data_IF_507176032076
#
_entry.id   IF_507176032076
#
_cell.length_a   1.000
_cell.length_b   1.000
_cell.length_c   1.000
_cell.angle_alpha   90.00
_cell.angle_beta   90.00
_cell.angle_gamma   90.00
#
_symmetry.space_group_name_H-M   'P 1'
#
loop_
_entity.id
_entity.type
_entity.pdbx_description
1 polymer ?
#
# COMPACT_ATOMS: atom_id res chain seq x y z
N UNK A 1 9.76 -12.36 -9.35
CA UNK A 1 10.36 -12.24 -7.61
C UNK A 1 9.32 -13.44 -7.13
N UNK A 2 9.51 -13.75 -6.02
CA UNK A 2 8.40 -14.67 -5.44
C UNK A 2 7.85 -13.43 -4.05
N UNK A 3 6.70 -14.03 -3.71
CA UNK A 3 6.32 -12.63 -2.31
C UNK A 3 7.16 -13.13 -1.36
N UNK A 4 8.27 -14.25 -1.17
CA UNK A 4 9.11 -14.20 0.12
C UNK A 4 10.27 -13.18 -0.18
N UNK A 5 10.94 -13.18 -1.53
CA UNK A 5 11.83 -12.29 -2.22
C UNK A 5 11.41 -10.76 -2.11
N UNK A 6 10.03 -10.70 -2.38
CA UNK A 6 9.57 -9.46 -2.56
C UNK A 6 9.40 -8.45 -1.47
N UNK A 7 8.60 -9.24 -0.37
CA UNK A 7 8.83 -8.92 1.42
C UNK A 7 10.10 -8.50 1.86
N UNK A 8 11.17 -9.37 1.57
CA UNK A 8 12.39 -9.25 1.80
C UNK A 8 13.05 -7.87 1.43
N UNK A 9 12.98 -7.48 0.32
CA UNK A 9 13.37 -6.56 -0.36
C UNK A 9 12.73 -5.40 -0.31
N UNK A 10 11.55 -5.07 0.44
CA UNK A 10 10.53 -4.57 1.04
C UNK A 10 11.16 -4.28 2.77
N UNK A 11 11.60 -5.24 3.18
CA UNK A 11 12.23 -4.96 4.52
C UNK A 11 14.00 -4.43 4.78
N UNK A 12 14.04 -4.55 2.93
CA UNK A 12 15.84 -4.26 3.43
C UNK A 12 16.49 -2.99 2.09
N UNK A 13 15.09 -2.58 1.18
CA UNK A 13 15.74 -1.28 0.77
C UNK A 13 16.38 0.01 1.22
N UNK A 14 17.09 0.71 0.46
CA UNK A 14 17.46 2.01 1.23
C UNK A 14 16.70 2.85 0.82
N UNK A 15 15.56 2.82 1.60
CA UNK A 15 14.79 4.28 1.17
C UNK A 15 15.55 5.61 1.70
N UNK A 16 14.38 6.39 0.45
CA UNK A 16 14.92 7.68 -0.13
C UNK A 16 13.78 8.10 1.28
N UNK A 17 14.02 8.93 2.36
CA UNK A 17 13.30 9.99 3.23
C UNK A 17 13.03 11.16 2.50
N UNK A 18 11.42 11.50 3.21
CA UNK A 18 10.96 12.71 2.38
C UNK A 18 10.83 13.75 3.92
N UNK A 19 10.66 12.68 4.98
CA UNK A 19 10.12 13.10 6.10
C UNK A 19 10.77 12.85 7.00
N UNK A 20 11.01 12.96 8.37
CA UNK A 20 11.99 12.63 9.47
C UNK A 20 11.30 10.85 9.93
N UNK A 21 9.55 10.60 9.85
CA UNK A 21 8.71 9.90 10.26
C UNK A 21 8.18 9.00 9.33
N UNK A 22 7.35 9.44 8.42
CA UNK A 22 6.35 8.82 7.50
C UNK A 22 6.66 8.28 6.13
N UNK A 23 7.13 9.35 5.09
CA UNK A 23 7.29 10.03 3.84
C UNK A 23 8.29 8.90 3.51
N UNK A 24 8.91 8.08 2.81
CA UNK A 24 9.72 7.21 2.19
C UNK A 24 9.31 6.28 1.44
N UNK A 25 10.28 5.91 -0.17
CA UNK A 25 10.33 5.30 -0.86
C UNK A 25 11.57 4.60 -1.17
N UNK A 26 11.57 3.48 -2.14
CA UNK A 26 12.29 3.02 -3.36
C UNK A 26 11.92 2.56 -4.34
N UNK A 27 12.55 3.86 -5.35
CA UNK A 27 12.08 3.00 -6.40
C UNK A 27 13.62 2.83 -6.91
N UNK A 28 13.49 1.38 -8.13
CA UNK A 28 14.24 0.71 -8.67
C UNK A 28 13.76 0.59 -10.31
N UNK A 29 14.75 0.90 -11.18
CA UNK A 29 14.68 -0.09 -12.60
C UNK A 29 15.33 -0.95 -13.33
N UNK A 30 14.62 -1.87 -13.41
CA UNK A 30 15.20 -3.22 -13.67
C UNK A 30 14.98 -3.26 -15.35
N UNK A 31 15.53 -3.38 -16.73
CA UNK A 31 15.16 -3.31 -17.82
C UNK A 31 13.61 -2.23 -18.20
N UNK A 32 12.66 -2.57 -18.70
CA UNK A 32 11.18 -1.58 -18.67
C UNK A 32 10.81 -1.72 -17.50
N UNK A 33 10.93 -2.52 -16.55
CA UNK A 33 10.39 -2.71 -15.05
C UNK A 33 10.71 -1.51 -14.26
N UNK A 34 9.61 -0.79 -14.05
CA UNK A 34 9.53 0.13 -12.49
C UNK A 34 9.15 -0.38 -11.26
N UNK A 35 9.65 -1.02 -10.09
CA UNK A 35 9.32 -1.41 -8.84
C UNK A 35 9.88 -0.24 -7.89
N UNK A 36 8.21 0.49 -7.35
CA UNK A 36 8.08 1.12 -6.02
C UNK A 36 7.74 0.20 -4.98
N UNK A 37 8.28 0.62 -3.96
CA UNK A 37 8.40 0.11 -2.42
C UNK A 37 8.32 1.10 -1.63
N UNK A 38 7.75 1.01 -0.60
CA UNK A 38 6.82 1.63 0.83
C UNK A 38 7.21 1.16 2.15
N UNK A 39 8.28 1.84 2.87
CA UNK A 39 8.84 1.41 4.07
C UNK A 39 7.46 1.24 5.71
N UNK A 40 7.49 0.56 6.06
CA UNK A 40 6.58 1.04 7.68
C UNK A 40 7.08 2.16 7.95
N UNK A 41 6.00 2.54 8.74
CA UNK A 41 6.77 3.91 9.60
C UNK A 41 7.69 3.90 10.51
N UNK A 42 8.37 4.52 11.12
CA UNK A 42 10.21 4.42 11.67
C UNK A 42 9.42 4.39 13.28
N UNK A 43 8.30 5.29 13.44
CA UNK A 43 8.10 5.60 14.93
C UNK A 43 7.80 4.28 15.73
N UNK A 44 8.01 3.44 16.98
CA UNK A 44 8.31 2.58 16.90
C UNK A 44 7.00 2.97 18.29
N UNK A 45 6.64 4.09 18.36
CA UNK A 45 5.61 4.43 19.35
C UNK A 45 4.45 5.29 18.53
N UNK A 46 3.06 4.73 18.81
CA UNK A 46 2.29 5.55 18.29
C UNK A 46 1.53 5.24 17.35
N UNK A 47 1.56 3.95 15.91
CA UNK A 47 0.61 3.01 15.50
C UNK A 47 -0.44 3.38 16.62
N UNK A 48 -0.65 3.33 17.64
CA UNK A 48 -2.28 2.85 18.51
C UNK A 48 -2.70 4.53 18.67
N UNK A 49 -1.78 5.53 19.01
CA UNK A 49 -2.53 6.98 19.23
C UNK A 49 -2.73 7.53 17.98
N UNK A 50 -1.87 7.27 16.49
CA UNK A 50 -2.27 7.93 15.45
C UNK A 50 -3.42 7.54 14.41
N UNK A 51 -3.73 6.51 14.90
CA UNK A 51 -5.49 5.89 14.19
C UNK A 51 -6.19 7.00 14.46
N UNK A 52 -6.25 8.14 14.17
CA UNK A 52 -7.71 8.80 14.16
C UNK A 52 -8.22 9.04 12.56
N UNK A 53 -9.67 8.06 12.97
CA UNK A 53 -9.60 7.20 11.92
C UNK A 53 -10.38 8.18 11.53
N UNK A 54 -9.93 9.40 10.29
CA UNK A 54 -10.57 10.46 9.87
C UNK A 54 -10.85 10.07 8.81
N UNK A 55 -11.78 10.21 7.41
CA UNK A 55 -11.85 10.02 6.23
C UNK A 55 -11.67 11.35 6.10
N UNK A 56 -11.21 11.78 4.59
CA UNK A 56 -11.20 13.21 4.09
C UNK A 56 -11.61 12.49 2.14
N UNK A 57 -12.65 13.29 1.58
CA UNK A 57 -12.76 13.63 0.14
C UNK A 57 -11.69 13.62 0.03
N UNK A 58 -11.79 12.70 -1.41
CA UNK A 58 -10.49 13.16 -2.36
C UNK A 58 -11.00 12.96 -3.64
N UNK A 59 -10.19 13.94 -4.07
CA UNK A 59 -10.18 14.10 -5.78
C UNK A 59 -8.34 14.48 -6.37
N UNK A 60 -7.79 13.14 -6.02
CA UNK A 60 -6.16 12.78 -6.44
C UNK A 60 -6.17 13.67 -7.88
N UNK A 61 -6.39 13.16 -9.11
CA UNK A 61 -6.21 13.74 -10.47
C UNK A 61 -7.09 14.68 -10.88
N UNK A 62 -6.16 14.91 -11.60
CA UNK A 62 -6.89 16.18 -12.63
C UNK A 62 -7.83 15.01 -13.43
N UNK A 63 -8.95 16.37 -13.99
CA UNK A 63 -9.76 15.25 -15.07
C UNK A 63 -10.65 14.23 -14.32
N UNK A 64 -10.41 13.77 -13.10
CA UNK A 64 -11.14 12.75 -12.63
C UNK A 64 -12.65 13.36 -11.96
N UNK A 65 -13.77 12.55 -12.46
CA UNK A 65 -14.67 13.04 -12.18
C UNK A 65 -15.60 12.07 -11.06
N UNK A 66 -15.56 10.75 -10.40
CA UNK A 66 -15.09 10.17 -9.38
C UNK A 66 -14.49 10.88 -7.78
N UNK A 67 -15.25 10.90 -7.23
CA UNK A 67 -14.76 11.17 -6.11
C UNK A 67 -14.92 9.83 -5.02
N UNK A 68 -13.87 9.82 -4.17
CA UNK A 68 -13.67 8.68 -3.36
C UNK A 68 -13.18 9.29 -1.72
N UNK A 69 -13.34 8.66 -0.80
CA UNK A 69 -12.57 8.64 0.65
C UNK A 69 -11.74 8.26 1.01
N UNK A 70 -10.78 8.39 1.40
CA UNK A 70 -9.59 7.72 1.78
C UNK A 70 -9.36 8.34 3.31
N UNK A 71 -8.52 7.09 4.04
CA UNK A 71 -7.90 7.82 5.52
C UNK A 71 -6.77 8.81 5.24
N UNK A 72 -7.14 9.96 6.19
CA UNK A 72 -6.56 11.25 6.29
C UNK A 72 -5.25 11.01 6.72
N UNK A 73 -4.77 10.83 7.12
CA UNK A 73 -3.31 10.18 7.25
C UNK A 73 -2.52 9.43 6.32
N UNK A 74 -3.13 8.74 5.95
CA UNK A 74 -2.48 7.66 4.72
C UNK A 74 -2.12 8.37 3.03
N UNK A 75 -3.27 9.21 3.12
CA UNK A 75 -3.45 10.28 2.00
C UNK A 75 -2.70 11.45 1.91
N UNK A 76 -2.46 11.92 3.13
CA UNK A 76 -1.54 12.92 3.52
C UNK A 76 -0.39 12.32 3.41
N UNK A 77 0.24 11.18 3.66
CA UNK A 77 1.90 11.04 3.41
C UNK A 77 1.89 10.85 1.79
N UNK A 78 0.36 10.14 1.18
CA UNK A 78 1.23 9.79 -0.29
C UNK A 78 1.23 11.21 -1.03
N UNK A 79 0.41 12.08 -0.52
CA UNK A 79 0.51 13.66 -1.05
C UNK A 79 1.86 13.72 -0.84
N UNK A 80 2.31 13.69 -0.13
CA UNK A 80 4.40 14.28 0.06
C UNK A 80 5.17 12.89 -0.72
N UNK A 81 4.79 12.04 -0.94
CA UNK A 81 5.73 11.39 -1.61
C UNK A 81 4.94 11.02 -3.53
N UNK A 82 4.08 11.23 -3.71
CA UNK A 82 3.17 11.36 -5.20
C UNK A 82 4.26 12.36 -6.05
N UNK A 83 4.67 13.76 -6.07
CA UNK A 83 5.12 14.36 -6.85
C UNK A 83 6.68 13.53 -7.37
N UNK A 84 7.39 13.27 -6.32
CA UNK A 84 8.63 12.62 -6.75
C UNK A 84 8.53 11.16 -7.90
N UNK A 85 7.39 10.50 -7.51
CA UNK A 85 6.97 9.44 -8.67
C UNK A 85 6.35 9.40 -10.25
N UNK A 86 6.08 10.98 -10.21
CA UNK A 86 5.36 11.36 -11.68
C UNK A 86 6.34 11.34 -12.82
N UNK A 87 7.26 11.36 -12.97
CA UNK A 87 8.23 11.44 -14.16
C UNK A 87 8.80 9.85 -13.96
N UNK A 88 9.06 9.38 -13.32
CA UNK A 88 9.57 8.28 -13.30
C UNK A 88 8.15 6.81 -13.47
N UNK A 89 6.70 7.39 -13.15
CA UNK A 89 5.58 6.31 -13.55
C UNK A 89 5.37 6.96 -15.03
N UNK A 90 5.57 8.45 -15.36
CA UNK A 90 5.39 8.96 -16.50
C UNK A 90 6.14 8.24 -17.96
N UNK A 91 7.33 7.48 -17.46
CA UNK A 91 8.67 7.37 -18.33
C UNK A 91 7.97 6.47 -19.21
N UNK A 92 7.58 6.80 -20.99
CA UNK A 92 7.54 6.03 -21.62
C UNK A 92 7.94 4.16 -21.93
N UNK A 93 9.44 4.83 -21.06
CA UNK A 93 10.13 3.38 -21.60
C UNK A 93 9.99 2.12 -20.46
N UNK A 94 8.88 2.49 -19.65
CA UNK A 94 8.39 1.55 -18.20
C UNK A 94 7.15 0.81 -19.07
N UNK A 95 7.03 -0.28 -19.16
CA UNK A 95 6.09 -1.24 -19.93
C UNK A 95 5.25 -2.14 -18.37
N UNK A 96 6.12 -2.25 -17.43
CA UNK A 96 5.73 -2.84 -16.16
C UNK A 96 5.62 -1.77 -14.95
N UNK A 97 4.96 -1.82 -13.76
CA UNK A 97 5.10 -1.29 -12.43
C UNK A 97 4.61 -2.23 -11.43
N UNK A 98 5.65 -2.95 -10.72
CA UNK A 98 5.88 -3.58 -9.16
C UNK A 98 5.57 -2.80 -7.95
N UNK A 99 4.75 -2.92 -7.79
CA UNK A 99 4.31 -1.96 -6.34
C UNK A 99 4.40 -2.89 -5.23
N UNK A 100 5.36 -2.47 -3.60
CA UNK A 100 4.74 -3.41 -2.47
C UNK A 100 4.95 -2.25 -1.42
N UNK A 101 4.37 -2.70 -0.42
CA UNK A 101 4.75 -2.63 0.81
C UNK A 101 4.03 -2.97 2.25
N UNK A 102 4.71 -3.06 3.20
CA UNK A 102 4.54 -3.38 4.83
C UNK A 102 3.53 -2.84 5.65
N UNK A 103 2.64 -2.81 6.06
CA UNK A 103 2.23 -2.09 7.20
C UNK A 103 1.93 -1.29 6.40
N UNK A 104 1.98 -0.02 7.35
CA UNK A 104 1.84 1.49 6.97
C UNK A 104 2.40 1.40 5.17
N UNK A 105 3.41 1.28 4.93
CA UNK A 105 3.80 1.15 3.63
C UNK A 105 3.22 0.68 2.32
N UNK A 106 2.17 -0.75 2.90
CA UNK A 106 1.43 -1.40 2.22
C UNK A 106 -0.05 -0.57 2.16
N UNK A 107 -0.26 0.43 3.43
CA UNK A 107 -1.84 1.44 2.84
C UNK A 107 -1.18 2.54 1.15
N UNK A 108 0.38 3.24 1.68
CA UNK A 108 1.09 3.71 0.75
C UNK A 108 1.04 3.00 -0.64
N UNK A 109 1.35 1.76 -0.27
CA UNK A 109 1.76 1.01 -1.80
C UNK A 109 0.33 0.99 -2.87
N UNK A 110 -1.07 0.75 -2.10
CA UNK A 110 -2.13 0.94 -2.56
C UNK A 110 -2.91 1.87 -2.54
N UNK A 111 -2.39 3.08 -2.43
CA UNK A 111 -2.59 4.40 -2.90
C UNK A 111 -1.61 4.79 -4.21
N UNK A 112 -0.04 3.94 -4.31
CA UNK A 112 0.42 4.39 -4.97
C UNK A 112 -0.34 3.54 -6.42
N UNK A 113 -0.65 2.03 -5.93
CA UNK A 113 -1.27 1.13 -7.20
C UNK A 113 -2.64 1.78 -7.49
N UNK A 114 -3.49 2.61 -6.94
CA UNK A 114 -4.41 2.98 -7.54
C UNK A 114 -3.71 4.20 -8.75
N UNK A 115 -3.03 5.31 -7.94
CA UNK A 115 -2.16 5.72 -9.22
C UNK A 115 -1.99 5.52 -10.49
N UNK A 116 -1.23 4.74 -10.10
CA UNK A 116 -0.61 3.87 -11.33
C UNK A 116 -1.25 3.11 -12.20
N UNK A 117 -2.33 2.59 -11.63
CA UNK A 117 -3.38 1.83 -12.74
C UNK A 117 -3.99 3.16 -13.52
N UNK A 118 -4.91 4.23 -12.89
CA UNK A 118 -5.14 5.45 -13.72
C UNK A 118 -3.97 6.23 -14.43
N UNK A 119 -3.13 6.30 -14.04
CA UNK A 119 -2.56 7.19 -15.26
C UNK A 119 -1.67 6.25 -16.53
N UNK A 120 -1.37 5.06 -15.68
CA UNK A 120 -0.75 4.03 -16.94
C UNK A 120 -1.79 2.72 -17.27
N UNK A 121 -2.83 2.85 -17.86
CA UNK A 121 -4.10 1.85 -18.02
C UNK A 121 -3.23 0.92 -19.11
N UNK A 122 -2.34 1.36 -19.94
CA UNK A 122 -1.49 1.11 -21.10
C UNK A 122 -0.85 0.15 -20.71
N UNK A 123 -0.13 -0.40 -19.06
CA UNK A 123 0.74 -1.31 -18.83
C UNK A 123 0.68 -2.36 -17.51
N UNK A 124 1.04 -2.93 -17.43
CA UNK A 124 1.03 -4.26 -16.24
C UNK A 124 1.52 -3.76 -14.95
N UNK A 125 0.42 -2.97 -14.25
CA UNK A 125 0.72 -2.48 -12.91
C UNK A 125 0.50 -4.29 -12.19
N UNK A 126 1.64 -4.00 -10.88
CA UNK A 126 1.05 -5.43 -9.89
C UNK A 126 1.45 -4.33 -8.52
N UNK A 127 0.56 -4.89 -7.90
CA UNK A 127 1.04 -4.56 -6.21
C UNK A 127 0.27 -5.32 -5.07
N UNK A 128 1.36 -5.72 -4.30
CA UNK A 128 1.00 -6.25 -2.85
C UNK A 128 1.89 -5.04 -1.58
N UNK A 129 0.52 -5.46 -1.01
CA UNK A 129 0.65 -4.89 0.44
C UNK A 129 0.62 -5.81 1.86
N UNK A 130 1.67 -6.15 2.13
CA UNK A 130 1.80 -6.95 3.13
C UNK A 130 1.27 -6.57 4.54
N UNK A 131 0.28 -7.19 5.44
CA UNK A 131 -0.16 -6.34 6.65
C UNK A 131 -0.70 -5.00 6.46
N UNK A 132 -1.12 -4.39 4.86
CA UNK A 132 -1.60 -3.35 4.91
C UNK A 132 -3.28 -3.24 5.30
N UNK A 133 -3.14 -1.97 6.35
CA UNK A 133 -4.37 -1.33 6.75
C UNK A 133 -5.40 -0.88 5.80
N UNK A 134 -6.65 -0.69 6.15
CA UNK A 134 -7.98 -0.27 5.17
C UNK A 134 -7.40 1.14 5.14
N UNK A 135 -7.70 1.81 3.86
CA UNK A 135 -7.25 2.53 3.22
C UNK A 135 -8.56 3.30 2.94
N UNK A 136 -9.82 2.72 2.37
CA UNK A 136 -10.82 3.54 1.53
C UNK A 136 -12.02 3.58 2.83
N UNK A 137 -12.66 4.69 2.31
CA UNK A 137 -13.77 4.52 3.05
C UNK A 137 -15.40 5.06 2.19
N UNK A 138 -16.37 4.23 3.03
CA UNK A 138 -17.63 4.62 2.35
C UNK A 138 -17.79 3.88 1.31
N UNK A 139 -18.95 4.20 0.64
CA UNK A 139 -18.96 3.49 -1.00
C UNK A 139 -17.78 3.85 -1.80
N UNK A 140 -16.93 2.94 -2.19
CA UNK A 140 -16.04 3.44 -3.68
C UNK A 140 -16.56 2.98 -4.73
N UNK A 141 -16.05 3.90 -5.57
CA UNK A 141 -16.73 4.30 -7.42
C UNK A 141 -16.32 2.84 -7.71
N UNK A 142 -17.23 2.16 -8.64
CA UNK A 142 -16.99 1.00 -9.48
C UNK A 142 -16.06 1.18 -10.25
N UNK A 143 -15.36 2.25 -10.57
CA UNK A 143 -13.98 2.60 -11.72
C UNK A 143 -12.97 2.11 -10.59
N UNK A 144 -12.49 2.80 -9.61
CA UNK A 144 -11.68 2.48 -8.38
C UNK A 144 -11.65 0.90 -8.25
N UNK A 145 -12.86 0.29 -7.78
CA UNK A 145 -13.02 -0.72 -7.38
C UNK A 145 -12.25 -2.07 -8.62
N UNK A 146 -12.52 -1.47 -9.70
CA UNK A 146 -12.03 -2.55 -10.97
C UNK A 146 -10.74 -2.36 -11.48
N UNK A 147 -9.93 -0.79 -10.79
CA UNK A 147 -8.98 -0.88 -10.92
C UNK A 147 -7.94 -1.24 -10.00
N UNK A 148 -8.43 -1.48 -8.87
CA UNK A 148 -7.76 -1.95 -7.78
C UNK A 148 -7.74 -3.38 -7.23
N UNK A 149 -8.63 -4.20 -8.32
CA UNK A 149 -8.73 -5.75 -8.53
C UNK A 149 -7.60 -6.49 -8.87
N UNK A 150 -6.59 -6.27 -9.36
CA UNK A 150 -5.17 -6.55 -9.24
C UNK A 150 -4.46 -6.12 -8.03
N UNK A 151 -4.82 -5.29 -7.33
CA UNK A 151 -3.82 -4.95 -5.94
C UNK A 151 -4.26 -6.44 -4.91
N UNK A 152 -3.05 -6.82 -4.27
CA UNK A 152 -3.34 -7.45 -2.75
C UNK A 152 -2.84 -7.51 -1.67
N UNK A 153 -3.55 -8.17 -1.23
CA UNK A 153 -3.62 -7.95 0.49
C UNK A 153 -3.14 -9.24 1.04
N UNK A 154 -2.27 -9.23 1.18
CA UNK A 154 -0.93 -10.27 2.26
C UNK A 154 -1.36 -10.17 3.95
N UNK A 155 -2.48 -11.15 4.44
CA UNK A 155 -2.59 -11.03 5.56
C UNK A 155 -1.74 -12.28 6.49
N UNK A 156 -0.83 -11.99 7.29
CA UNK A 156 -0.70 -13.34 8.59
C UNK A 156 -1.42 -13.75 9.20
N UNK A 157 -2.32 -14.91 9.58
CA UNK A 157 -2.65 -15.50 10.38
C UNK A 157 -4.13 -14.31 10.58
N UNK A 158 -4.17 -13.84 12.08
CA UNK A 158 -4.94 -12.73 12.70
C UNK A 158 -4.45 -11.79 12.67
N UNK A 159 -3.10 -11.05 11.82
CA UNK A 159 -3.24 -10.17 12.15
C UNK A 159 -3.96 -8.85 11.86
N UNK A 160 -4.34 -8.05 13.05
CA UNK A 160 -5.25 -6.93 13.57
C UNK A 160 -5.01 -5.45 12.57
N UNK A 161 -3.71 -5.23 12.39
CA UNK A 161 -3.24 -4.01 11.46
C UNK A 161 -4.36 -4.47 10.16
N UNK A 162 -4.30 -5.32 9.43
CA UNK A 162 -5.12 -6.01 8.28
C UNK A 162 -6.95 -5.06 8.65
N UNK A 163 -7.44 -4.73 9.70
CA UNK A 163 -8.78 -4.80 10.19
C UNK A 163 -8.71 -3.75 11.13
N UNK A 164 -7.58 -2.52 10.87
CA UNK A 164 -7.75 -1.16 11.11
C UNK A 164 -7.50 -0.51 9.88
N UNK A 165 -8.16 0.36 9.96
CA UNK A 165 -9.38 0.97 10.56
C UNK A 165 -10.69 0.09 10.36
N UNK A 166 -11.75 0.16 11.69
CA UNK A 166 -12.27 -1.03 12.07
C UNK A 166 -13.72 -0.92 10.85
N UNK A 167 -14.13 -1.29 10.33
CA UNK A 167 -15.73 -1.91 9.16
C UNK A 167 -16.26 -0.95 9.42
N UNK A 168 -17.10 -0.92 11.10
CA UNK A 168 -17.65 -0.42 12.21
C UNK A 168 -17.51 1.56 11.66
N UNK A 169 -16.61 1.99 11.26
CA UNK A 169 -16.10 3.01 11.27
C UNK A 169 -16.45 3.19 9.44
N UNK A 170 -17.14 2.76 8.97
CA UNK A 170 -17.36 2.77 7.19
C UNK A 170 -15.86 2.53 6.61
N UNK A 171 -14.68 2.10 6.78
CA UNK A 171 -13.52 1.67 6.52
C UNK A 171 -13.91 0.16 5.36
N UNK A 172 -12.89 0.21 4.58
CA UNK A 172 -13.24 -0.97 3.20
C UNK A 172 -11.79 -1.65 3.44
N UNK A 173 -11.96 -2.84 3.26
CA UNK A 173 -11.24 -3.12 2.56
C UNK A 173 -11.14 -3.53 0.98
N UNK A 174 -10.45 -2.99 -0.14
CA UNK A 174 -10.12 -2.88 -1.45
C UNK A 174 -9.07 -3.83 -2.05
N UNK A 175 -9.14 -4.58 -3.21
CA UNK A 175 -7.95 -5.62 -3.27
C UNK A 175 -8.75 -6.38 -2.98
N UNK A 176 -7.33 -7.62 -3.62
CA UNK A 176 -8.03 -9.10 -3.38
C UNK A 176 -6.82 -9.49 -1.48
N UNK A 177 -7.74 -9.63 -0.24
CA UNK A 177 -7.51 -10.62 0.22
C UNK A 177 -7.24 -11.76 0.58
N UNK A 178 -5.62 -12.14 0.57
CA UNK A 178 -5.32 -13.92 0.75
C UNK A 178 -4.89 -13.66 2.40
N UNK A 179 -5.09 -14.72 2.89
CA UNK A 179 -4.57 -15.16 4.31
C UNK A 179 -3.43 -16.39 4.22
N UNK A 180 -2.51 -16.04 4.22
CA UNK A 180 -1.17 -16.92 4.85
C UNK A 180 -0.93 -16.92 6.25
N UNK A 181 -0.35 -18.92 6.44
CA UNK A 181 0.02 -18.65 7.87
C UNK A 181 -0.90 -19.29 8.76
N UNK A 182 -0.56 -20.12 9.96
CA UNK A 182 -1.54 -20.14 11.03
C UNK A 182 -2.19 -18.90 11.98
N UNK A 183 -3.51 -18.68 12.60
CA UNK A 183 -3.01 -17.46 13.62
C UNK A 183 -2.31 -18.17 14.57
N UNK A 184 -1.66 -17.14 15.59
CA UNK A 184 -0.89 -17.23 16.72
C UNK A 184 -1.44 -16.30 17.41
N UNK A 185 -1.59 -14.56 17.09
CA UNK A 185 -1.91 -13.61 18.06
C UNK A 185 -1.69 -12.58 17.39
N UNK A 186 -3.23 -11.69 17.46
CA UNK A 186 -3.61 -10.63 16.34
C UNK A 186 -2.49 -9.72 16.40
N UNK A 187 -1.33 -9.47 17.44
CA UNK A 187 -0.36 -8.48 17.18
C UNK A 187 0.81 -9.31 16.93
N UNK A 188 1.47 -10.33 17.43
CA UNK A 188 2.07 -11.25 16.97
C UNK A 188 2.50 -11.41 15.72
N UNK A 189 1.26 -11.72 14.99
CA UNK A 189 0.72 -12.26 13.42
C UNK A 189 1.23 -10.90 12.29
N UNK A 190 1.09 -9.89 13.00
CA UNK A 190 1.85 -8.72 12.11
C UNK A 190 3.16 -8.24 12.43
N UNK A 191 4.26 -9.32 13.69
CA UNK A 191 5.38 -8.78 13.24
C UNK A 191 5.71 -9.46 11.87
N UNK A 192 7.25 -8.58 11.30
CA UNK A 192 7.54 -9.06 10.19
C UNK A 192 8.47 -10.45 10.33
N UNK A 193 8.94 -10.93 11.22
CA UNK A 193 9.35 -12.54 11.40
C UNK A 193 8.35 -13.44 11.32
N UNK A 194 6.98 -12.98 11.85
CA UNK A 194 5.97 -14.18 11.13
C UNK A 194 5.57 -13.70 9.61
N UNK A 195 5.54 -12.41 9.37
CA UNK A 195 5.81 -12.59 7.83
C UNK A 195 6.48 -13.20 6.79
N UNK A 196 7.82 -13.44 7.23
CA UNK A 196 8.62 -13.79 6.88
C UNK A 196 8.31 -15.33 6.98
N UNK A 197 8.00 -15.93 7.76
CA UNK A 197 7.61 -17.17 8.23
C UNK A 197 6.56 -18.09 7.35
N UNK A 198 5.67 -17.07 7.43
CA UNK A 198 4.35 -17.48 6.65
C UNK A 198 4.70 -17.29 5.12
N UNK A 199 5.42 -16.46 4.35
CA UNK A 199 5.77 -16.48 3.40
C UNK A 199 6.78 -17.58 2.83
N UNK A 200 7.32 -18.72 3.59
CA UNK A 200 7.99 -19.20 3.16
C UNK A 200 7.24 -21.08 3.13
N UNK A 201 6.58 -21.05 3.41
CA UNK A 201 5.06 -22.22 3.22
C UNK A 201 4.42 -22.01 2.65
#
# INVERSE_FOLDING_TARGET
MTRQELFKKVRSARYTHLDPETASYYAEREGNTLRLLFEESNGKTDWKNNFRFLAIPTKPYKGMTATWFAHRGFFGVWKIIEPHLVDLVADPTVERIEIAGYSHGGAIALLCFEYCTYHRPDIEVTGIGFGAPRVFWGPVPRAVKERMAGFQVIRNGGDIVTHLPPRLFGFRQIGQLEVVGEPVGPIEDHFPSAYKHALTE
#
